data_IF_859054163479
#
_entry.id   IF_859054163479
#
_cell.length_a   1.000
_cell.length_b   1.000
_cell.length_c   1.000
_cell.angle_alpha   90.00
_cell.angle_beta   90.00
_cell.angle_gamma   90.00
#
_symmetry.space_group_name_H-M   'P 1'
#
loop_
_entity.id
_entity.type
_entity.pdbx_description
1 polymer ?
#
# COMPACT_ATOMS: atom_id res chain seq x y z
N UNK A 1 1.46 -16.60 17.33
CA UNK A 1 2.32 -15.72 16.93
C UNK A 1 3.36 -15.78 17.32
N UNK A 2 4.40 -16.54 17.28
CA UNK A 2 5.61 -16.80 17.01
C UNK A 2 7.19 -16.46 16.27
N UNK A 3 7.31 -15.04 16.66
CA UNK A 3 8.05 -14.63 15.86
C UNK A 3 9.45 -15.44 15.99
N UNK A 4 9.69 -15.92 15.14
CA UNK A 4 11.01 -17.17 15.51
C UNK A 4 12.43 -16.00 15.22
N UNK A 5 12.78 -15.36 16.36
CA UNK A 5 13.64 -14.37 16.78
C UNK A 5 15.28 -15.09 16.23
N UNK A 6 15.79 -14.84 15.29
CA UNK A 6 17.20 -14.94 15.03
C UNK A 6 17.46 -15.34 13.77
N UNK A 7 17.04 -16.11 12.95
CA UNK A 7 17.15 -16.87 11.61
C UNK A 7 16.78 -15.80 10.73
N UNK A 8 15.77 -15.24 10.47
CA UNK A 8 15.07 -14.27 9.49
C UNK A 8 15.92 -13.08 9.20
N UNK A 9 16.68 -12.50 10.07
CA UNK A 9 17.37 -11.07 9.62
C UNK A 9 18.67 -11.37 8.22
N UNK A 10 19.24 -12.31 7.99
CA UNK A 10 20.42 -11.96 7.25
C UNK A 10 20.15 -12.43 5.91
N UNK A 11 19.06 -12.92 5.50
CA UNK A 11 18.75 -13.23 4.04
C UNK A 11 17.81 -13.56 3.96
N UNK A 12 16.50 -12.82 4.29
CA UNK A 12 15.31 -12.33 4.11
C UNK A 12 15.20 -11.25 3.35
N UNK A 13 15.60 -10.07 4.16
CA UNK A 13 15.07 -9.06 3.65
C UNK A 13 16.32 -7.85 2.93
N UNK A 14 15.91 -6.38 2.74
CA UNK A 14 16.92 -5.99 1.68
C UNK A 14 16.79 -4.34 1.86
N UNK A 15 17.71 -3.78 1.71
CA UNK A 15 17.49 -2.15 1.60
C UNK A 15 16.39 -1.66 0.06
N UNK A 16 15.51 -0.92 0.49
CA UNK A 16 14.40 -0.57 -0.54
C UNK A 16 15.87 0.76 -1.14
N UNK A 17 16.54 0.38 -2.03
CA UNK A 17 17.62 1.57 -2.73
C UNK A 17 18.84 2.13 -1.54
N UNK A 18 18.77 3.27 -1.38
CA UNK A 18 19.68 3.93 -0.78
C UNK A 18 18.20 4.60 0.64
N UNK A 19 17.40 3.86 1.15
CA UNK A 19 16.56 4.71 2.38
C UNK A 19 16.77 3.19 3.40
N UNK A 20 16.89 3.91 4.48
CA UNK A 20 16.61 3.32 5.75
C UNK A 20 15.97 2.24 5.68
N UNK A 21 14.90 1.89 4.64
CA UNK A 21 13.89 0.81 4.56
C UNK A 21 14.38 -0.68 4.69
N UNK A 22 13.61 -1.46 5.26
CA UNK A 22 14.29 -2.59 4.62
C UNK A 22 13.03 -3.47 4.74
N UNK A 23 12.97 -4.14 3.20
CA UNK A 23 11.78 -5.04 3.05
C UNK A 23 11.99 -6.09 2.40
N UNK A 24 11.26 -7.34 3.11
CA UNK A 24 11.30 -8.89 3.20
C UNK A 24 11.30 -8.83 1.32
N UNK A 25 12.16 -9.83 0.74
CA UNK A 25 12.44 -10.69 -0.68
C UNK A 25 10.94 -10.95 -1.54
N UNK A 26 10.18 -11.48 -0.18
CA UNK A 26 8.51 -11.86 -0.52
C UNK A 26 7.27 -10.46 0.44
N UNK A 27 6.44 -10.53 -0.54
CA UNK A 27 5.46 -9.63 -0.32
C UNK A 27 4.60 -10.32 -0.26
N UNK A 28 3.03 -10.68 0.82
CA UNK A 28 2.00 -10.94 0.46
C UNK A 28 1.05 -10.21 -0.46
N UNK A 29 0.71 -10.37 -1.67
CA UNK A 29 -0.33 -9.51 -2.73
C UNK A 29 -1.53 -9.70 -1.99
N UNK A 30 -2.75 -8.75 -1.84
CA UNK A 30 -3.99 -9.03 -1.46
C UNK A 30 -4.99 -8.94 -2.18
N UNK A 31 -4.67 -9.09 -3.57
CA UNK A 31 -5.97 -8.49 -4.65
C UNK A 31 -6.46 -9.89 -4.79
N UNK A 32 -6.02 -10.97 -5.12
CA UNK A 32 -7.09 -12.27 -5.34
C UNK A 32 -7.30 -13.13 -3.65
N UNK A 33 -8.35 -13.45 -3.84
CA UNK A 33 -8.69 -14.20 -2.71
C UNK A 33 -8.97 -13.25 -0.68
N UNK A 34 -8.73 -12.27 -1.17
CA UNK A 34 -8.99 -10.81 0.08
C UNK A 34 -10.41 -10.06 -0.26
N UNK A 35 -10.98 -10.25 -1.36
CA UNK A 35 -12.32 -9.56 -1.36
C UNK A 35 -13.73 -9.88 -0.89
N UNK A 36 -14.58 -9.42 -1.08
CA UNK A 36 -16.12 -9.28 -0.31
C UNK A 36 -16.40 -11.21 -0.75
N UNK A 37 -16.46 -11.59 -1.90
CA UNK A 37 -16.43 -12.94 -1.98
C UNK A 37 -15.64 -14.26 -1.30
N UNK A 38 -14.45 -14.00 -1.12
CA UNK A 38 -13.78 -14.96 -0.11
C UNK A 38 -13.95 -15.58 1.03
N UNK A 39 -13.21 -16.22 1.43
CA UNK A 39 -13.60 -16.83 2.82
C UNK A 39 -12.63 -16.17 3.73
N UNK A 40 -12.88 -15.39 4.62
CA UNK A 40 -12.41 -14.59 5.64
C UNK A 40 -11.63 -15.61 6.86
N UNK A 41 -12.24 -16.72 7.18
CA UNK A 41 -10.72 -17.61 7.75
C UNK A 41 -9.91 -17.96 7.00
N UNK A 42 -9.99 -17.97 5.85
CA UNK A 42 -8.86 -18.40 5.13
C UNK A 42 -7.63 -17.52 4.52
N UNK A 43 -8.10 -16.02 4.42
CA UNK A 43 -7.88 -14.71 4.57
C UNK A 43 -6.67 -14.56 5.35
N UNK A 44 -7.25 -14.74 6.91
CA UNK A 44 -6.19 -14.86 8.05
C UNK A 44 -5.15 -15.90 7.98
N UNK A 45 -5.61 -17.64 7.95
CA UNK A 45 -4.69 -17.95 7.90
C UNK A 45 -3.86 -17.75 6.78
N UNK A 46 -3.68 -17.13 5.58
CA UNK A 46 -2.62 -16.65 4.78
C UNK A 46 -2.17 -15.44 5.52
N UNK A 47 -2.49 -14.14 6.00
CA UNK A 47 -1.65 -13.49 6.62
C UNK A 47 -1.15 -14.07 7.96
N UNK A 48 -1.76 -15.05 8.25
CA UNK A 48 -0.61 -15.45 10.25
C UNK A 48 0.16 -16.44 9.25
N UNK A 49 0.23 -17.12 8.13
CA UNK A 49 1.02 -18.02 7.42
C UNK A 49 2.34 -17.13 7.40
N UNK A 50 1.77 -15.99 6.37
CA UNK A 50 3.04 -15.21 5.67
C UNK A 50 3.87 -14.29 7.26
N UNK A 51 3.35 -14.31 8.07
CA UNK A 51 3.52 -13.60 9.42
C UNK A 51 4.44 -13.88 10.00
N UNK A 52 4.03 -15.19 10.22
CA UNK A 52 5.21 -16.53 10.86
C UNK A 52 6.17 -16.73 10.04
N UNK A 53 6.18 -16.75 9.02
CA UNK A 53 7.20 -16.92 8.25
C UNK A 53 7.95 -16.05 7.72
N UNK A 54 7.51 -14.80 8.04
CA UNK A 54 8.86 -13.28 8.05
C UNK A 54 8.25 -12.57 7.16
N UNK A 55 7.10 -13.04 6.37
CA UNK A 55 6.98 -11.90 5.19
C UNK A 55 6.11 -10.81 6.00
N UNK A 56 6.53 -9.90 6.28
CA UNK A 56 5.99 -8.77 7.16
C UNK A 56 5.25 -7.40 6.33
N UNK A 57 5.66 -7.91 4.90
CA UNK A 57 4.85 -6.92 3.61
C UNK A 57 3.40 -7.21 3.14
N UNK A 58 2.52 -6.61 3.50
CA UNK A 58 0.61 -6.78 2.85
C UNK A 58 0.82 -5.46 1.56
N UNK A 59 0.47 -5.83 0.59
CA UNK A 59 0.42 -5.43 -0.40
C UNK A 59 -0.78 -5.11 -0.88
N UNK A 60 -1.71 -3.78 -0.77
CA UNK A 60 -3.15 -3.34 -1.14
C UNK A 60 -3.35 -2.80 -2.49
N UNK A 61 -4.20 -2.34 -2.40
CA UNK A 61 -4.67 -1.50 -2.70
C UNK A 61 -6.40 -0.54 -2.92
N UNK A 62 -6.50 0.76 -3.04
CA UNK A 62 -7.92 0.52 -2.85
C UNK A 62 -9.17 0.20 -3.48
N UNK A 63 -8.86 -0.73 -4.67
CA UNK A 63 -9.46 -0.37 -5.79
C UNK A 63 -9.70 -2.24 -5.55
N UNK A 64 -8.92 -3.31 -5.13
CA UNK A 64 -8.63 -4.34 -4.69
C UNK A 64 -9.99 -5.44 -4.22
N UNK A 65 -10.26 -6.19 -4.87
CA UNK A 65 -11.29 -6.97 -4.55
C UNK A 65 -12.52 -7.29 -5.13
N UNK A 66 -13.25 -7.96 -5.62
CA UNK A 66 -14.21 -7.66 -6.74
C UNK A 66 -15.11 -6.75 -6.56
N UNK A 67 -15.64 -6.64 -5.16
CA UNK A 67 -16.15 -4.62 -4.79
C UNK A 67 -14.93 -3.73 -4.54
N UNK A 68 -14.29 -2.80 -5.00
CA UNK A 68 -13.44 -2.11 -4.58
C UNK A 68 -13.13 -2.00 -2.99
N UNK A 69 -12.22 -1.90 -2.35
CA UNK A 69 -12.05 -1.28 -1.27
C UNK A 69 -12.42 -2.70 -0.49
N UNK A 70 -12.96 -4.01 -0.75
CA UNK A 70 -13.42 -4.96 0.18
C UNK A 70 -12.15 -5.78 0.45
N UNK A 71 -11.47 -5.84 -0.05
CA UNK A 71 -9.82 -6.42 0.60
C UNK A 71 -9.20 -5.16 1.87
N UNK A 72 -8.88 -4.09 1.37
CA UNK A 72 -8.72 -2.80 2.45
C UNK A 72 -9.90 -3.27 3.66
N UNK A 73 -10.68 -3.39 3.46
CA UNK A 73 -12.12 -3.53 4.69
C UNK A 73 -11.69 -4.78 5.91
N UNK A 74 -11.40 -6.23 4.68
CA UNK A 74 -11.54 -7.04 5.51
C UNK A 74 -9.67 -7.13 5.87
N UNK A 75 -8.81 -6.54 5.44
CA UNK A 75 -7.26 -6.80 5.80
C UNK A 75 -7.58 -5.89 7.60
N UNK A 76 -8.58 -4.67 7.39
CA UNK A 76 -8.59 -4.06 8.07
C UNK A 76 -9.18 -4.72 9.50
N UNK A 77 -10.04 -5.91 8.96
CA UNK A 77 -10.66 -6.25 10.28
C UNK A 77 -9.88 -6.77 10.69
N UNK A 78 -8.53 -7.47 9.90
CA UNK A 78 -7.35 -8.85 10.73
C UNK A 78 -6.19 -8.17 11.27
N UNK A 79 -6.56 -6.57 11.04
CA UNK A 79 -5.63 -5.71 12.05
C UNK A 79 -6.41 -5.73 13.31
N UNK A 80 -7.71 -5.18 12.91
CA UNK A 80 -8.12 -4.99 14.28
C UNK A 80 -8.10 -5.80 15.71
N UNK A 81 -8.54 -7.14 14.86
CA UNK A 81 -8.78 -8.24 15.68
C UNK A 81 -7.53 -8.99 15.97
N UNK A 82 -6.62 -9.22 15.47
CA UNK A 82 -5.63 -10.31 15.42
C UNK A 82 -3.80 -8.93 15.46
N UNK A 83 -3.62 -8.72 13.76
CA UNK A 83 -2.39 -8.55 13.59
C UNK A 83 -1.75 -6.88 14.16
N UNK A 84 -2.65 -6.24 14.45
CA UNK A 84 -2.55 -4.72 14.97
C UNK A 84 -1.71 -4.38 16.02
N UNK A 85 -1.44 -5.56 16.96
CA UNK A 85 -0.26 -5.42 18.02
C UNK A 85 1.05 -5.35 17.65
N UNK A 86 1.05 -5.76 16.04
CA UNK A 86 2.37 -5.95 15.57
C UNK A 86 2.63 -4.95 14.56
N UNK A 87 1.59 -3.40 14.83
CA UNK A 87 1.65 -2.90 13.49
C UNK A 87 3.28 -1.99 13.59
N UNK A 88 4.01 -2.16 14.23
CA UNK A 88 5.26 -1.39 13.79
C UNK A 88 6.69 -2.41 13.29
N UNK A 89 6.04 -3.45 12.94
CA UNK A 89 6.74 -4.82 12.36
C UNK A 89 5.94 -5.28 11.33
N UNK A 90 5.41 -4.47 10.93
CA UNK A 90 4.48 -4.47 9.64
C UNK A 90 5.06 -3.25 8.73
N UNK A 91 4.88 -4.05 7.21
CA UNK A 91 5.37 -2.67 6.06
C UNK A 91 3.67 -3.49 5.45
N UNK A 92 2.76 -1.94 5.64
CA UNK A 92 1.14 -2.05 4.88
C UNK A 92 1.58 -1.36 4.00
N UNK A 93 1.17 -1.62 2.83
CA UNK A 93 1.71 -0.53 1.62
C UNK A 93 -0.22 -1.02 0.46
N UNK A 94 -0.55 0.58 0.20
CA UNK A 94 -1.95 0.54 -0.57
C UNK A 94 -1.35 1.42 -1.68
N UNK A 95 -2.73 1.40 -2.68
CA UNK A 95 -2.22 2.44 -3.86
C UNK A 95 -3.59 3.27 -4.35
N UNK A 96 -3.51 4.15 -5.05
CA UNK A 96 -4.73 4.34 -5.72
C UNK A 96 -4.19 4.71 -7.35
N UNK A 97 -5.51 5.04 -8.41
CA UNK A 97 -5.37 5.22 -9.55
C UNK A 97 -6.31 4.30 -10.76
N UNK A 98 -6.77 4.06 -10.03
CA UNK A 98 -8.17 3.21 -10.70
C UNK A 98 -9.46 3.48 -10.43
N UNK A 99 -10.40 3.76 -10.86
CA UNK A 99 -12.26 3.66 -10.67
C UNK A 99 -12.45 3.54 -9.27
N UNK A 100 -12.93 4.46 -8.58
CA UNK A 100 -13.27 3.75 -7.31
C UNK A 100 -14.81 4.76 -6.97
N UNK A 101 -15.02 5.62 -7.61
CA UNK A 101 -16.46 6.28 -7.75
C UNK A 101 -17.04 6.70 -8.89
N UNK A 102 -18.09 7.05 -9.11
CA UNK A 102 -18.32 7.84 -10.24
C UNK A 102 -17.99 9.17 -10.25
N UNK A 103 -18.33 10.16 -11.90
CA UNK A 103 -18.06 10.94 -12.05
C UNK A 103 -16.35 11.72 -12.12
N UNK A 104 -16.10 13.12 -12.46
CA UNK A 104 -14.29 13.00 -12.82
C UNK A 104 -13.86 13.42 -11.66
N UNK A 105 -13.76 12.63 -10.55
CA UNK A 105 -12.85 13.06 -9.33
C UNK A 105 -12.84 11.96 -8.48
N UNK A 106 -13.10 10.89 -9.25
CA UNK A 106 -13.21 9.27 -8.48
C UNK A 106 -11.73 8.20 -9.40
N UNK A 107 -10.97 8.94 -10.18
CA UNK A 107 -10.06 7.59 -10.69
C UNK A 107 -8.72 8.74 -11.44
N UNK A 108 -7.63 8.25 -11.72
CA UNK A 108 -6.51 8.53 -12.04
C UNK A 108 -5.94 9.46 -11.37
N UNK A 109 -4.95 10.18 -11.35
CA UNK A 109 -3.66 10.61 -10.54
C UNK A 109 -3.90 12.39 -10.03
N UNK A 110 -5.08 12.73 -10.41
CA UNK A 110 -5.15 13.99 -9.37
C UNK A 110 -4.63 14.28 -8.26
N UNK A 111 -4.41 15.61 -7.43
CA UNK A 111 -3.98 15.88 -6.36
C UNK A 111 -5.77 15.01 -5.39
N UNK A 112 -6.74 15.77 -5.52
CA UNK A 112 -8.14 15.78 -5.07
C UNK A 112 -8.15 14.09 -5.34
N UNK A 113 -8.26 13.06 -6.08
CA UNK A 113 -8.00 11.80 -6.29
C UNK A 113 -7.22 11.12 -4.97
N UNK A 114 -6.01 11.22 -5.27
CA UNK A 114 -5.30 10.70 -4.70
C UNK A 114 -5.14 10.70 -3.39
N UNK A 115 -5.47 12.22 -2.53
CA UNK A 115 -5.51 12.50 -1.34
C UNK A 115 -6.88 11.80 -0.83
N UNK A 116 -7.88 12.00 -1.44
CA UNK A 116 -9.10 11.10 -0.92
C UNK A 116 -9.11 10.36 -0.68
N UNK A 117 -8.47 8.86 -1.67
CA UNK A 117 -7.91 8.02 -1.79
C UNK A 117 -7.48 7.48 -0.68
N UNK A 118 -6.39 7.95 -0.42
CA UNK A 118 -5.49 7.80 0.94
C UNK A 118 -6.33 7.77 1.91
N UNK A 119 -7.24 8.70 2.46
CA UNK A 119 -8.31 8.82 3.56
C UNK A 119 -9.46 8.19 3.74
N UNK A 120 -9.63 7.63 2.56
CA UNK A 120 -10.77 6.33 2.28
C UNK A 120 -9.82 5.01 2.76
N UNK A 121 -8.86 4.79 2.75
CA UNK A 121 -7.68 3.42 2.37
C UNK A 121 -7.88 3.34 3.83
N UNK A 122 -6.84 4.51 4.54
CA UNK A 122 -6.80 4.69 5.96
C UNK A 122 -8.19 4.28 6.48
N UNK A 123 -9.16 4.82 6.14
CA UNK A 123 -10.61 4.54 7.12
C UNK A 123 -10.54 3.25 7.27
N UNK A 124 -10.84 2.81 5.74
CA UNK A 124 -11.07 1.15 5.45
C UNK A 124 -10.13 -0.11 6.64
N UNK A 125 -8.72 0.54 6.66
CA UNK A 125 -8.02 -0.04 7.26
C UNK A 125 -7.52 -0.14 8.92
N UNK A 126 -8.70 0.89 9.35
CA UNK A 126 -7.92 1.69 10.46
C UNK A 126 -7.32 2.25 10.99
N UNK A 127 -6.29 2.36 9.83
CA UNK A 127 -5.16 3.18 10.38
C UNK A 127 -5.04 4.33 10.26
N UNK A 128 -3.90 4.91 11.20
CA UNK A 128 -3.48 6.47 10.96
C UNK A 128 -2.71 6.89 10.02
N UNK A 129 -1.77 5.96 9.19
CA UNK A 129 -1.02 6.07 8.30
C UNK A 129 -0.86 4.14 7.68
N UNK A 130 -0.27 4.33 6.15
CA UNK A 130 0.41 3.35 5.65
C UNK A 130 2.06 3.37 5.66
N UNK A 131 2.50 2.29 5.66
CA UNK A 131 4.47 2.77 4.83
C UNK A 131 4.48 2.88 4.21
N UNK A 132 3.92 2.36 2.44
CA UNK A 132 3.96 3.16 1.26
C UNK A 132 2.66 3.30 0.45
N UNK A 133 2.80 4.43 -0.18
CA UNK A 133 1.54 4.71 -0.49
C UNK A 133 1.45 4.96 -1.88
N UNK A 134 1.24 4.13 -2.88
CA UNK A 134 2.03 4.24 -4.29
C UNK A 134 0.44 4.52 -5.40
N UNK A 135 1.31 6.04 -6.15
CA UNK A 135 0.27 5.78 -7.55
C UNK A 135 0.05 4.43 -8.48
N UNK A 136 -0.98 4.39 -8.76
CA UNK A 136 -1.13 2.56 -8.94
C UNK A 136 -0.70 2.43 -10.68
N UNK A 137 -1.35 3.87 -11.01
CA UNK A 137 -0.68 3.93 -12.68
C UNK A 137 -0.50 5.13 -13.41
N UNK A 138 0.52 5.42 -14.06
CA UNK A 138 0.73 6.49 -14.59
C UNK A 138 -1.28 7.41 -15.50
N UNK A 139 -0.81 8.57 -15.00
CA UNK A 139 -2.55 9.27 -15.73
C UNK A 139 -1.66 10.12 -17.22
N UNK A 140 -2.24 10.27 -17.92
CA UNK A 140 -1.50 10.61 -19.24
C UNK A 140 -2.19 12.28 -19.06
N UNK A 141 -3.23 12.65 -18.48
CA UNK A 141 -4.21 14.08 -18.52
C UNK A 141 -3.77 14.69 -17.59
N UNK A 142 -3.56 14.29 -16.02
CA UNK A 142 -2.67 15.23 -15.03
C UNK A 142 -1.09 15.44 -15.04
N UNK A 143 -0.62 16.58 -14.80
CA UNK A 143 0.47 16.98 -14.79
C UNK A 143 1.42 16.27 -14.20
N UNK A 144 2.38 15.70 -14.21
CA UNK A 144 3.25 14.55 -13.45
C UNK A 144 3.81 15.91 -11.60
N UNK A 145 3.82 16.86 -11.43
CA UNK A 145 4.26 17.75 -11.09
C UNK A 145 3.26 17.96 -9.61
N UNK A 146 1.48 17.67 -10.40
CA UNK A 146 0.17 17.75 -9.40
C UNK A 146 0.17 16.44 -8.48
N UNK A 147 0.71 15.27 -9.57
CA UNK A 147 0.60 13.83 -8.98
C UNK A 147 1.90 13.66 -7.89
N UNK A 148 2.61 14.06 -8.73
CA UNK A 148 4.43 13.71 -7.09
C UNK A 148 4.04 14.94 -5.93
N UNK A 149 3.36 16.00 -6.81
CA UNK A 149 3.14 16.93 -5.62
C UNK A 149 1.55 16.23 -3.99
N UNK A 150 1.15 15.29 -5.05
CA UNK A 150 0.02 14.95 -3.81
C UNK A 150 0.94 13.71 -2.85
N UNK A 151 1.70 13.15 -3.58
CA UNK A 151 2.76 11.97 -2.87
C UNK A 151 3.17 12.90 -2.03
N UNK A 152 3.96 13.78 -2.53
CA UNK A 152 5.15 14.64 -1.25
C UNK A 152 3.95 15.04 -0.19
N UNK A 153 2.94 15.18 -0.54
CA UNK A 153 1.50 15.74 1.01
C UNK A 153 1.38 14.79 1.32
N UNK A 154 1.11 13.77 1.07
CA UNK A 154 0.61 12.70 2.23
C UNK A 154 2.06 12.31 3.12
N UNK A 155 3.12 11.90 2.83
CA UNK A 155 4.15 11.83 3.30
C UNK A 155 4.83 13.02 4.68
N UNK A 156 4.13 14.11 3.96
CA UNK A 156 4.31 15.32 4.67
C UNK A 156 3.32 15.43 6.18
N UNK A 157 2.20 14.94 5.55
CA UNK A 157 0.85 15.14 6.64
C UNK A 157 1.20 13.91 7.69
N UNK A 158 1.78 12.78 7.21
CA UNK A 158 2.40 11.93 7.92
C UNK A 158 1.71 10.59 7.83
N UNK A 159 0.54 10.49 6.55
CA UNK A 159 -0.08 9.54 6.47
C UNK A 159 0.55 8.34 5.38
N UNK A 160 1.74 8.62 5.06
CA UNK A 160 2.29 7.72 4.40
C UNK A 160 4.07 8.00 4.64
N UNK A 161 4.87 6.52 4.81
CA UNK A 161 6.07 7.39 5.54
C UNK A 161 6.74 7.11 4.22
N UNK A 162 6.11 6.76 3.30
CA UNK A 162 7.37 6.35 1.97
C UNK A 162 6.32 6.77 0.44
N UNK A 163 6.59 6.96 -0.32
CA UNK A 163 5.89 6.86 -1.80
C UNK A 163 6.21 5.84 -2.30
N UNK A 164 5.65 5.37 -3.44
CA UNK A 164 6.33 4.60 -4.81
C UNK A 164 5.19 4.66 -6.28
N UNK A 165 5.88 4.47 -7.39
CA UNK A 165 5.02 4.48 -8.34
C UNK A 165 4.75 2.95 -9.23
N UNK A 166 3.66 2.51 -9.21
CA UNK A 166 2.96 2.09 -10.28
C UNK A 166 3.25 1.56 -11.21
N UNK A 167 3.40 0.75 -12.57
CA UNK A 167 2.66 0.98 -13.96
C UNK A 167 3.29 2.10 -14.51
N UNK A 168 4.69 3.03 -14.57
CA UNK A 168 5.15 3.96 -15.09
C UNK A 168 6.26 3.36 -16.01
N UNK A 169 6.32 4.09 -16.80
CA UNK A 169 7.37 3.69 -18.13
C UNK A 169 8.90 4.04 -17.82
N UNK A 170 9.92 3.55 -18.03
CA UNK A 170 11.14 4.36 -17.69
C UNK A 170 11.34 5.58 -17.87
N UNK A 171 10.96 6.15 -18.52
CA UNK A 171 11.39 7.95 -19.29
C UNK A 171 10.13 8.54 -18.05
N UNK A 172 9.12 8.40 -17.80
CA UNK A 172 8.03 9.18 -16.85
C UNK A 172 8.88 8.56 -15.52
N UNK A 173 9.22 7.64 -15.16
CA UNK A 173 9.74 7.40 -13.60
C UNK A 173 10.87 8.33 -13.46
N UNK A 174 11.80 8.26 -14.32
CA UNK A 174 12.87 9.27 -14.36
C UNK A 174 12.56 10.44 -14.35
N UNK A 175 11.51 11.17 -14.75
CA UNK A 175 11.04 12.56 -15.12
C UNK A 175 10.40 12.46 -13.34
N UNK A 176 9.66 11.63 -13.16
CA UNK A 176 8.33 11.57 -11.80
C UNK A 176 9.45 11.75 -10.30
N UNK A 177 10.70 10.86 -10.65
CA UNK A 177 11.92 11.24 -9.86
C UNK A 177 12.49 13.06 -9.37
N UNK A 178 12.75 13.25 -9.96
CA UNK A 178 13.05 14.63 -10.89
C UNK A 178 12.05 15.80 -9.77
N UNK A 179 11.00 15.14 -10.58
CA UNK A 179 9.56 16.27 -10.07
C UNK A 179 9.18 16.00 -8.56
N UNK A 180 9.90 14.87 -7.80
CA UNK A 180 9.27 14.98 -6.29
C UNK A 180 10.02 15.65 -5.43
N UNK A 181 11.79 15.61 -6.16
CA UNK A 181 13.22 16.09 -5.57
C UNK A 181 13.48 17.55 -5.67
N UNK A 182 12.10 18.02 -6.20
CA UNK A 182 12.20 19.86 -6.29
C UNK A 182 11.23 19.97 -5.83
#
# INVERSE_FOLDING_TARGET
>A
VHCIKGQIYNDGYSHCGNSGLMLPKVSLGLWHNFGDTANFENMKKLCFTAFDNGITQFDLANNYGPEPGSAEKNFGRILKEDLGVYRDELIITTKAGYEMWDGPYGNWGSRKYLLASLDQSLKRMGLEYVDIFYHHRMDPDTPLEETMGALASAVQSGKALYVGLSNYDGKTLSEAAVSYTH
#
